data_IF_444961705794
#
_entry.id   IF_444961705794
#
_cell.length_a   1.000
_cell.length_b   1.000
_cell.length_c   1.000
_cell.angle_alpha   90.00
_cell.angle_beta   90.00
_cell.angle_gamma   90.00
#
_symmetry.space_group_name_H-M   'P 1'
#
loop_
_entity.id
_entity.type
_entity.pdbx_description
1 polymer ?
#
# COMPACT_ATOMS: atom_id res chain seq x y z
N UNK A 1 14.47 -16.04 33.47
CA UNK A 1 13.96 -15.00 32.90
C UNK A 1 14.71 -14.61 31.58
N UNK A 2 15.21 -15.45 30.81
CA UNK A 2 15.81 -15.06 29.70
C UNK A 2 15.42 -16.87 28.84
N UNK A 3 14.62 -17.53 29.36
CA UNK A 3 14.19 -18.15 28.18
C UNK A 3 12.55 -17.77 27.22
N UNK A 4 11.67 -16.79 28.37
CA UNK A 4 10.78 -16.52 27.91
C UNK A 4 10.49 -15.08 26.94
N UNK A 5 12.10 -14.57 26.81
CA UNK A 5 12.58 -13.39 25.89
C UNK A 5 12.56 -13.84 24.45
N UNK A 6 13.36 -15.39 24.26
CA UNK A 6 13.57 -16.05 22.67
C UNK A 6 12.72 -16.32 22.28
N UNK A 7 11.38 -16.78 22.79
CA UNK A 7 10.45 -17.67 22.65
C UNK A 7 9.08 -16.17 22.07
N UNK A 8 9.14 -15.42 22.37
CA UNK A 8 8.62 -14.47 21.78
C UNK A 8 9.18 -13.28 20.52
N UNK A 9 10.43 -13.57 20.46
CA UNK A 9 11.26 -12.89 19.40
C UNK A 9 10.98 -14.16 18.24
N UNK A 10 10.95 -15.55 18.54
CA UNK A 10 10.94 -16.30 17.55
C UNK A 10 9.33 -16.24 16.74
N UNK A 11 8.25 -15.84 17.60
CA UNK A 11 6.94 -15.57 17.53
C UNK A 11 6.55 -14.23 16.38
N UNK A 12 7.60 -13.76 16.07
CA UNK A 12 7.77 -12.78 15.58
C UNK A 12 7.88 -12.57 14.11
N UNK A 13 8.89 -14.01 14.11
CA UNK A 13 9.90 -14.30 12.99
C UNK A 13 9.22 -15.34 12.09
N UNK A 14 7.79 -15.61 12.54
CA UNK A 14 7.00 -16.66 11.71
C UNK A 14 5.78 -16.03 10.91
N UNK A 15 6.36 -14.83 10.44
CA UNK A 15 5.77 -14.05 9.63
C UNK A 15 5.98 -15.03 7.88
N UNK A 16 5.13 -15.95 7.86
CA UNK A 16 5.54 -16.72 6.27
C UNK A 16 6.40 -16.60 5.46
N UNK A 17 7.32 -17.74 6.07
CA UNK A 17 7.86 -18.66 4.69
C UNK A 17 6.99 -19.72 4.72
N UNK A 18 6.03 -19.00 3.67
CA UNK A 18 4.91 -19.81 2.97
C UNK A 18 6.02 -20.14 1.47
N UNK A 19 6.65 -21.37 2.00
CA UNK A 19 7.16 -21.79 0.48
C UNK A 19 6.90 -21.65 -1.08
N UNK A 20 6.98 -21.11 -2.21
CA UNK A 20 7.11 -20.68 -3.32
C UNK A 20 6.28 -22.07 -4.30
N UNK A 21 5.22 -22.42 -3.19
CA UNK A 21 4.23 -23.19 -4.68
C UNK A 21 3.46 -22.28 -5.16
N UNK A 22 3.66 -22.08 -6.88
CA UNK A 22 2.66 -21.79 -7.21
C UNK A 22 1.60 -21.16 -7.40
N UNK A 23 2.04 -19.56 -7.69
CA UNK A 23 1.14 -18.54 -7.50
C UNK A 23 0.92 -17.65 -6.46
N UNK A 24 1.70 -17.46 -5.29
CA UNK A 24 1.56 -17.23 -4.45
C UNK A 24 2.38 -15.84 -4.04
N UNK A 25 1.94 -14.48 -4.10
CA UNK A 25 2.60 -13.17 -3.88
C UNK A 25 3.08 -12.91 -2.20
N UNK A 26 4.39 -13.07 -2.56
CA UNK A 26 5.02 -12.91 -1.17
C UNK A 26 4.91 -11.23 -0.72
N UNK A 27 4.47 -11.04 -0.01
CA UNK A 27 4.15 -9.51 0.81
C UNK A 27 5.16 -8.99 1.71
N UNK A 28 6.17 -8.23 2.02
CA UNK A 28 6.77 -7.56 2.89
C UNK A 28 6.12 -6.28 3.45
N UNK A 29 6.03 -6.37 4.82
CA UNK A 29 5.71 -5.09 5.21
C UNK A 29 7.09 -4.33 5.80
N UNK A 30 7.05 -2.73 5.17
CA UNK A 30 8.09 -2.06 5.54
C UNK A 30 7.89 -1.25 6.43
N UNK A 31 8.47 -0.54 7.67
CA UNK A 31 7.77 0.13 8.72
C UNK A 31 8.90 0.74 8.69
N UNK A 32 9.19 2.51 8.23
CA UNK A 32 9.92 2.92 8.35
C UNK A 32 9.86 4.85 8.53
N UNK A 33 8.53 5.31 9.05
CA UNK A 33 7.92 6.28 9.37
C UNK A 33 6.56 6.08 10.08
N UNK A 34 5.64 6.60 9.79
CA UNK A 34 4.18 6.24 10.64
C UNK A 34 3.11 5.58 9.33
N UNK A 35 3.76 5.45 7.91
CA UNK A 35 2.82 4.87 7.30
C UNK A 35 3.38 3.25 6.85
N UNK A 36 2.64 2.58 7.30
CA UNK A 36 3.03 0.86 6.39
C UNK A 36 2.91 0.98 5.09
N UNK A 37 4.19 0.71 4.60
CA UNK A 37 4.61 0.55 2.91
C UNK A 37 4.49 -0.97 2.89
N UNK A 38 3.60 -1.46 1.73
CA UNK A 38 3.99 -3.05 1.36
C UNK A 38 4.60 -2.99 0.35
N UNK A 39 5.68 -4.12 0.31
CA UNK A 39 6.06 -4.54 -1.35
C UNK A 39 5.64 -5.89 -1.66
N UNK A 40 4.92 -6.08 -2.87
CA UNK A 40 4.79 -7.56 -2.92
C UNK A 40 4.96 -7.64 -4.21
N UNK A 41 5.81 -9.28 -4.27
CA UNK A 41 6.52 -9.41 -5.22
C UNK A 41 5.33 -10.29 -6.39
N UNK A 42 5.45 -9.89 -7.37
CA UNK A 42 5.02 -10.88 -8.88
C UNK A 42 6.09 -11.13 -9.63
N UNK A 43 5.88 -12.14 -10.49
CA UNK A 43 6.65 -12.62 -11.68
C UNK A 43 6.91 -11.63 -12.69
N UNK A 44 6.42 -10.94 -13.32
CA UNK A 44 6.65 -10.11 -14.09
C UNK A 44 6.74 -8.37 -13.88
N UNK A 45 6.58 -8.19 -12.63
CA UNK A 45 7.14 -7.44 -11.56
C UNK A 45 6.88 -7.09 -10.48
N UNK A 46 7.50 -6.12 -9.52
CA UNK A 46 6.93 -6.14 -8.03
C UNK A 46 6.27 -4.41 -7.36
N UNK A 47 5.22 -4.82 -6.78
CA UNK A 47 4.74 -3.03 -6.44
C UNK A 47 4.95 -3.03 -5.28
N UNK A 48 4.99 -2.02 -4.96
CA UNK A 48 5.20 -0.91 -4.05
C UNK A 48 4.11 -0.29 -3.73
N UNK A 49 3.34 -0.39 -2.39
CA UNK A 49 2.02 -0.33 -2.09
C UNK A 49 2.31 0.87 -1.11
N UNK A 50 2.00 2.17 -1.44
CA UNK A 50 1.97 4.01 -0.66
C UNK A 50 3.47 3.52 -0.34
N UNK A 51 3.82 4.89 0.28
CA UNK A 51 5.03 5.22 1.02
C UNK A 51 5.03 5.93 2.13
N UNK A 52 6.21 7.20 2.95
CA UNK A 52 5.46 7.84 3.87
C UNK A 52 5.65 9.55 3.27
N UNK A 53 5.66 10.73 4.17
CA UNK A 53 6.15 11.94 4.14
C UNK A 53 7.08 11.93 3.36
N UNK A 54 7.41 13.02 2.51
CA UNK A 54 8.50 13.80 1.94
C UNK A 54 9.66 13.99 2.96
N UNK A 55 10.73 14.05 2.15
CA UNK A 55 12.13 13.74 3.24
C UNK A 55 12.31 12.45 4.09
N UNK A 56 11.59 11.30 3.86
CA UNK A 56 11.64 9.98 4.87
C UNK A 56 12.48 8.81 4.01
N UNK A 57 12.45 9.26 2.56
CA UNK A 57 13.84 8.39 1.84
C UNK A 57 15.23 7.80 2.35
N UNK A 58 15.91 8.53 3.41
CA UNK A 58 16.75 7.58 3.81
C UNK A 58 16.45 7.03 4.74
N UNK A 59 15.21 6.99 5.29
CA UNK A 59 14.76 5.86 6.27
C UNK A 59 14.41 4.33 5.37
N UNK A 60 13.19 5.03 4.23
CA UNK A 60 13.12 4.03 3.62
C UNK A 60 13.66 2.98 3.11
N UNK A 61 15.70 3.50 2.22
CA UNK A 61 16.37 2.57 1.59
C UNK A 61 17.38 1.91 3.16
N UNK A 62 16.93 2.06 4.34
CA UNK A 62 17.50 1.37 5.26
C UNK A 62 15.95 0.00 5.64
N UNK A 63 15.08 0.55 5.06
CA UNK A 63 13.80 -0.25 5.36
C UNK A 63 13.89 -1.58 4.47
N UNK A 64 13.83 -1.33 2.95
CA UNK A 64 13.95 -1.99 1.82
C UNK A 64 15.67 -2.94 2.19
N UNK A 65 16.52 -2.41 2.41
CA UNK A 65 18.09 -3.11 2.56
C UNK A 65 17.66 -4.26 4.18
N UNK A 66 16.53 -3.95 5.01
CA UNK A 66 16.56 -5.30 6.33
C UNK A 66 15.84 -6.18 5.39
N UNK A 67 14.72 -5.98 4.63
CA UNK A 67 14.32 -7.10 3.71
C UNK A 67 15.05 -7.54 2.56
N UNK A 68 15.94 -6.91 2.16
CA UNK A 68 17.12 -7.86 1.12
C UNK A 68 16.22 -6.92 -0.49
N UNK A 69 15.48 -6.04 -0.37
CA UNK A 69 14.87 -5.26 -1.15
C UNK A 69 15.87 -4.54 -1.91
N UNK A 70 16.38 -4.45 -3.17
CA UNK A 70 16.86 -2.80 -3.76
C UNK A 70 15.73 -1.97 -4.67
N UNK A 71 15.92 -0.66 -4.43
CA UNK A 71 15.34 0.59 -5.57
C UNK A 71 15.15 -0.49 -7.31
N UNK A 72 15.99 -1.02 -7.76
CA UNK A 72 15.86 -1.91 -8.89
C UNK A 72 14.95 -2.89 -9.04
N UNK A 73 14.56 -3.60 -7.69
CA UNK A 73 13.27 -4.57 -7.78
C UNK A 73 11.97 -4.04 -7.59
N UNK A 74 11.68 -2.62 -7.52
CA UNK A 74 10.28 -1.95 -7.27
C UNK A 74 10.13 -1.73 -9.05
N UNK A 75 9.05 -2.39 -9.55
CA UNK A 75 8.85 -2.26 -10.78
C UNK A 75 7.56 -0.61 -10.85
N UNK A 76 6.71 -1.02 -9.72
CA UNK A 76 5.50 -0.08 -9.82
C UNK A 76 5.45 0.58 -8.42
N UNK A 77 5.14 1.51 -8.25
CA UNK A 77 4.31 2.20 -7.21
C UNK A 77 3.04 3.06 -6.80
N UNK A 78 1.85 2.41 -6.46
CA UNK A 78 0.93 2.11 -6.54
C UNK A 78 0.51 3.34 -5.12
N UNK A 79 -0.54 5.00 -5.03
CA UNK A 79 -0.89 5.14 -3.50
C UNK A 79 -1.96 4.55 -3.55
N UNK A 80 -2.37 4.18 -1.63
CA UNK A 80 -3.49 3.72 -1.88
C UNK A 80 -4.82 5.28 -2.11
N UNK A 81 -4.39 6.09 -1.74
CA UNK A 81 -4.87 7.44 -2.07
C UNK A 81 -3.89 8.47 -1.78
N UNK A 82 -4.07 10.02 -2.56
CA UNK A 82 -3.19 11.10 -2.53
C UNK A 82 -3.22 11.76 -1.29
N UNK A 83 -2.80 11.71 0.31
CA UNK A 83 -2.50 12.32 1.11
C UNK A 83 -1.20 12.27 1.47
N UNK A 84 -0.43 13.31 1.84
CA UNK A 84 0.74 13.51 1.93
C UNK A 84 1.75 12.10 2.50
N UNK A 85 1.25 11.54 3.49
CA UNK A 85 1.85 10.29 3.97
C UNK A 85 1.57 9.07 3.44
N UNK A 86 1.43 9.02 1.93
CA UNK A 86 1.31 8.02 1.32
C UNK A 86 1.53 8.41 -0.13
N UNK A 87 2.20 9.59 -0.28
CA UNK A 87 2.69 9.81 -1.95
C UNK A 87 4.00 10.05 -1.67
N UNK A 88 4.93 11.11 -0.21
CA UNK A 88 5.75 11.73 -0.39
C UNK A 88 7.11 11.45 -0.62
N UNK A 89 7.16 10.01 -1.45
CA UNK A 89 8.57 9.44 -2.10
C UNK A 89 8.24 9.31 -3.38
N UNK A 90 6.58 9.45 -4.32
CA UNK A 90 6.69 8.84 -5.34
C UNK A 90 7.58 9.38 -6.28
N UNK A 91 7.44 10.55 -6.28
CA UNK A 91 8.72 11.61 -7.41
C UNK A 91 9.73 11.60 -7.15
N UNK A 92 10.79 11.05 -5.62
CA UNK A 92 11.84 10.61 -5.90
C UNK A 92 12.35 9.24 -6.22
N UNK A 93 11.19 8.27 -6.19
CA UNK A 93 11.13 6.20 -6.64
C UNK A 93 10.93 6.53 -7.96
N UNK A 94 9.94 7.80 -8.64
CA UNK A 94 9.75 7.59 -9.97
C UNK A 94 11.36 8.08 -10.90
N UNK A 95 12.06 8.98 -10.13
CA UNK A 95 13.23 9.64 -10.53
C UNK A 95 14.38 8.47 -10.94
N UNK A 96 14.38 7.56 -10.34
CA UNK A 96 15.21 5.89 -9.97
C UNK A 96 14.73 5.43 -10.17
N UNK A 97 13.60 5.31 -11.64
CA UNK A 97 13.17 4.18 -12.75
C UNK A 97 12.21 3.47 -12.17
N UNK A 98 11.32 3.66 -10.64
CA UNK A 98 9.87 3.27 -10.40
C UNK A 98 8.96 3.98 -11.79
N UNK A 99 7.78 2.98 -11.99
CA UNK A 99 7.01 3.64 -12.55
C UNK A 99 5.23 3.74 -11.79
N UNK A 100 5.10 5.04 -11.94
CA UNK A 100 3.86 4.95 -10.90
C UNK A 100 2.61 5.13 -11.73
N UNK A 101 1.93 4.09 -10.88
CA UNK A 101 0.73 3.27 -11.25
C UNK A 101 -0.46 4.16 -10.70
N UNK A 102 -1.56 4.57 -11.40
CA UNK A 102 -2.58 5.28 -11.11
C UNK A 102 -3.43 4.71 -11.60
N UNK A 103 -4.82 4.26 -10.89
CA UNK A 103 -6.30 4.45 -11.51
C UNK A 103 -6.54 5.08 -11.70
N UNK A 104 -7.78 5.25 -12.67
CA UNK A 104 -8.60 6.28 -13.40
C UNK A 104 -9.51 7.57 -12.28
N UNK A 105 -9.69 6.81 -11.22
CA UNK A 105 -10.55 7.47 -10.68
C UNK A 105 -9.82 8.06 -9.85
N UNK A 106 -8.17 7.89 -9.57
CA UNK A 106 -7.26 8.70 -8.76
C UNK A 106 -6.71 9.80 -9.38
N UNK A 107 -7.06 10.28 -10.88
CA UNK A 107 -6.57 10.99 -11.69
C UNK A 107 -6.49 12.80 -11.06
N UNK A 108 -7.34 12.58 -10.62
CA UNK A 108 -7.57 14.35 -10.01
C UNK A 108 -6.83 14.63 -8.55
N UNK A 109 -6.72 13.51 -7.92
CA UNK A 109 -5.89 13.89 -6.52
C UNK A 109 -4.71 13.81 -6.67
N UNK A 110 -4.14 13.32 -7.77
CA UNK A 110 -2.51 12.96 -7.97
C UNK A 110 -1.85 14.75 -7.23
N UNK A 111 -2.30 15.73 -7.38
CA UNK A 111 -1.67 16.88 -6.88
C UNK A 111 -2.31 17.59 -5.41
N UNK A 112 -3.01 16.71 -4.86
CA UNK A 112 -3.85 17.12 -3.68
C UNK A 112 -3.25 17.52 -2.83
N UNK A 113 -1.66 16.52 -2.37
CA UNK A 113 -0.62 17.06 -1.21
C UNK A 113 0.57 18.14 -1.51
N UNK A 114 0.47 18.98 -2.89
CA UNK A 114 1.61 19.98 -3.45
C UNK A 114 0.94 21.07 -2.44
N UNK A 115 0.20 21.79 -2.05
CA UNK A 115 -0.27 22.71 -1.54
C UNK A 115 0.27 22.77 0.37
N UNK A 116 0.16 21.44 0.23
CA UNK A 116 0.53 21.00 2.04
C UNK A 116 1.82 21.00 2.19
N UNK A 117 2.45 20.26 1.13
CA UNK A 117 4.04 20.25 1.19
C UNK A 117 4.67 21.82 0.72
N UNK A 118 4.13 22.31 0.00
CA UNK A 118 4.58 23.59 -0.34
C UNK A 118 4.59 24.68 0.94
N UNK A 119 3.66 24.65 2.04
CA UNK A 119 3.83 25.44 2.92
C UNK A 119 5.22 25.09 4.12
N UNK A 120 5.68 23.75 3.88
CA UNK A 120 6.68 23.43 4.78
C UNK A 120 8.08 22.97 3.91
N UNK A 121 8.73 23.97 3.65
CA UNK A 121 9.50 23.51 2.58
C UNK A 121 10.91 22.90 3.42
N UNK A 122 10.57 22.27 4.55
CA UNK A 122 11.56 21.29 4.98
C UNK A 122 11.38 20.30 4.78
N UNK A 123 10.37 19.78 3.94
CA UNK A 123 9.87 17.97 3.07
C UNK A 123 10.67 17.76 2.71
N UNK A 124 11.26 19.06 1.19
CA UNK A 124 11.82 18.75 0.51
C UNK A 124 10.76 18.22 -0.81
N UNK A 125 9.92 18.57 -0.77
CA UNK A 125 8.75 17.50 -1.82
C UNK A 125 8.65 18.28 -3.15
N UNK A 126 8.60 17.29 -3.89
CA UNK A 126 8.46 17.35 -5.60
C UNK A 126 7.31 17.22 -6.30
N UNK A 127 6.29 18.00 -6.66
CA UNK A 127 5.07 17.23 -6.97
C UNK A 127 5.49 16.29 -8.07
N UNK A 128 4.32 15.50 -8.57
CA UNK A 128 4.31 14.02 -9.32
C UNK A 128 4.01 14.34 -10.65
N UNK A 129 4.72 14.10 -11.64
CA UNK A 129 4.89 14.37 -12.66
C UNK A 129 3.94 13.22 -13.60
N UNK A 130 2.52 13.18 -13.90
CA UNK A 130 1.37 12.20 -14.05
C UNK A 130 1.73 12.09 -15.51
N UNK A 131 2.60 12.91 -16.80
CA UNK A 131 2.79 12.15 -18.08
C UNK A 131 3.47 10.90 -17.70
N UNK A 132 4.37 10.88 -16.99
CA UNK A 132 5.40 9.71 -16.54
C UNK A 132 4.61 8.33 -15.80
N UNK A 133 3.25 8.16 -15.37
CA UNK A 133 2.20 7.98 -14.98
C UNK A 133 1.64 6.51 -15.75
N UNK A 134 1.39 5.36 -15.60
CA UNK A 134 0.61 4.49 -16.26
C UNK A 134 -0.27 4.41 -15.76
N UNK A 135 -1.67 5.20 -16.09
CA UNK A 135 -3.04 4.76 -16.08
C UNK A 135 -4.21 3.67 -16.17
N UNK A 136 -3.76 3.31 -15.27
CA UNK A 136 -5.29 2.35 -15.71
C UNK A 136 -7.00 2.36 -15.28
N UNK A 137 -7.73 1.71 -15.69
CA UNK A 137 -9.21 1.91 -15.52
C UNK A 137 -9.19 0.76 -14.45
N UNK A 138 -10.18 1.24 -12.93
CA UNK A 138 -10.21 0.58 -12.16
C UNK A 138 -10.81 -1.07 -13.01
N UNK A 139 -11.60 -0.71 -13.54
CA UNK A 139 -12.29 -2.01 -14.01
C UNK A 139 -10.91 -3.42 -14.60
N UNK A 140 -9.67 -2.68 -15.41
CA UNK A 140 -8.67 -3.44 -16.15
C UNK A 140 -7.67 -3.28 -15.25
N UNK A 141 -7.90 -3.00 -13.84
CA UNK A 141 -6.78 -3.86 -12.70
C UNK A 141 -6.43 -5.46 -12.69
N UNK A 142 -7.62 -6.19 -12.78
CA UNK A 142 -7.40 -7.77 -12.53
C UNK A 142 -6.33 -8.05 -13.71
N UNK A 143 -6.63 -7.26 -14.94
CA UNK A 143 -5.76 -7.76 -16.34
C UNK A 143 -4.10 -7.17 -16.31
N UNK A 144 -4.40 -6.02 -15.58
CA UNK A 144 -2.75 -5.08 -15.32
C UNK A 144 -2.05 -6.33 -14.22
N UNK A 145 -2.26 -6.07 -13.34
CA UNK A 145 -1.85 -7.23 -12.03
C UNK A 145 -1.65 -8.88 -12.44
N UNK A 146 -2.89 -9.80 -13.38
CA UNK A 146 -2.01 -10.53 -13.56
C UNK A 146 -0.49 -10.47 -14.30
N UNK A 147 -0.87 -9.45 -15.28
CA UNK A 147 0.22 -9.50 -16.76
C UNK A 147 1.76 -8.80 -15.27
N UNK A 148 1.21 -8.75 -14.31
CA UNK A 148 2.98 -8.31 -13.47
C UNK A 148 3.00 -10.05 -13.21
N UNK A 149 2.21 -10.76 -12.22
CA UNK A 149 1.91 -11.68 -11.74
C UNK A 149 1.61 -11.52 -10.79
N UNK A 150 0.57 -10.93 -10.37
CA UNK A 150 0.01 -10.38 -8.84
C UNK A 150 -1.36 -10.90 -9.15
N UNK A 151 -2.01 -12.37 -8.59
CA UNK A 151 -3.46 -11.93 -8.72
C UNK A 151 -4.09 -11.62 -7.67
N UNK A 152 -5.60 -10.85 -8.32
CA UNK A 152 -6.10 -9.78 -7.44
C UNK A 152 -6.73 -8.46 -8.67
N UNK A 153 -7.09 -7.60 -7.60
CA UNK A 153 -7.81 -6.31 -8.44
C UNK A 153 -8.08 -5.29 -7.43
N UNK A 154 -8.27 -4.12 -7.48
CA UNK A 154 -8.17 -2.87 -7.00
C UNK A 154 -9.80 -2.68 -7.21
N UNK A 155 -10.33 -2.21 -5.54
CA UNK A 155 -11.70 -1.73 -5.93
C UNK A 155 -11.58 -0.73 -5.35
N UNK A 156 -12.80 0.05 -5.58
CA UNK A 156 -12.81 1.56 -5.13
C UNK A 156 -13.27 1.26 -3.41
N UNK A 157 -12.73 2.27 -2.31
CA UNK A 157 -12.86 2.18 -1.06
C UNK A 157 -12.77 3.90 -0.52
N UNK A 158 -14.00 4.59 -1.13
CA UNK A 158 -14.33 5.90 -0.98
C UNK A 158 -14.38 6.62 -0.09
N UNK A 159 -14.59 5.66 1.19
CA UNK A 159 -15.47 6.45 2.49
C UNK A 159 -13.96 7.19 3.53
N UNK A 160 -12.71 6.97 3.11
CA UNK A 160 -12.02 7.66 3.76
C UNK A 160 -11.63 9.21 3.02
N UNK A 161 -11.14 8.66 1.43
CA UNK A 161 -10.51 10.12 0.72
C UNK A 161 -11.44 9.60 -0.77
N UNK A 162 -12.33 10.29 -1.69
CA UNK A 162 -13.21 10.12 -2.85
C UNK A 162 -12.02 9.25 -3.83
N UNK A 163 -10.58 9.40 -3.45
CA UNK A 163 -9.34 8.83 -4.51
C UNK A 163 -9.52 7.31 -4.00
N UNK A 164 -9.46 7.24 -2.37
CA UNK A 164 -9.35 5.98 -1.86
C UNK A 164 -9.76 4.69 -2.57
N UNK A 165 -8.66 3.23 -2.65
CA UNK A 165 -8.57 2.39 -3.13
C UNK A 165 -7.81 1.44 -2.26
N UNK A 166 -9.02 -0.08 -2.61
CA UNK A 166 -8.50 -1.23 -1.88
C UNK A 166 -7.70 -2.25 -2.87
N UNK A 167 -6.49 -2.99 -2.62
CA UNK A 167 -6.04 -3.71 -3.15
C UNK A 167 -6.19 -4.96 -2.83
N UNK A 168 -6.81 -5.79 -3.23
CA UNK A 168 -7.77 -7.29 -3.00
C UNK A 168 -6.67 -8.73 -3.70
N UNK A 169 -6.15 -9.58 -2.97
CA UNK A 169 -5.03 -10.61 -3.62
C UNK A 169 -6.19 -11.37 -3.70
N UNK A 170 -6.19 -12.54 -4.41
CA UNK A 170 -7.00 -13.40 -4.49
C UNK A 170 -6.74 -14.82 -3.56
N UNK A 171 -5.69 -14.48 -2.90
CA UNK A 171 -4.95 -15.40 -1.44
C UNK A 171 -5.98 -15.08 -0.25
N UNK A 172 -6.65 -13.85 -0.65
CA UNK A 172 -7.04 -13.26 0.68
C UNK A 172 -5.99 -12.52 1.85
N UNK A 173 -4.99 -12.03 1.18
CA UNK A 173 -4.51 -10.46 1.52
C UNK A 173 -5.68 -9.11 1.09
N UNK A 174 -5.74 -8.25 1.62
CA UNK A 174 -5.93 -7.02 1.73
C UNK A 174 -5.30 -6.01 2.22
N UNK A 175 -5.24 -5.12 1.08
CA UNK A 175 -4.52 -3.62 1.71
C UNK A 175 -5.73 -2.74 1.13
N UNK A 176 -5.68 -2.05 2.32
CA UNK A 176 -6.90 -0.47 2.20
C UNK A 176 -6.57 0.26 2.70
N UNK A 177 -5.46 0.84 2.75
CA UNK A 177 -4.97 2.07 2.65
C UNK A 177 -5.87 2.25 4.31
N UNK A 178 -5.89 3.69 4.27
CA UNK A 178 -6.69 4.26 5.84
C UNK A 178 -8.19 3.91 6.03
N UNK A 179 -8.75 2.91 5.34
CA UNK A 179 -9.87 2.82 5.64
C UNK A 179 -9.84 2.51 7.06
N UNK A 180 -10.91 3.15 7.98
CA UNK A 180 -11.34 3.03 8.96
C UNK A 180 -10.98 1.84 9.58
N UNK A 181 -10.66 1.17 10.73
CA UNK A 181 -10.89 -0.36 11.15
C UNK A 181 -11.97 -0.69 11.29
N UNK A 182 -12.25 -1.95 11.07
CA UNK A 182 -13.74 -2.63 10.99
C UNK A 182 -14.10 -2.43 12.66
N UNK A 183 -13.61 -2.53 13.47
CA UNK A 183 -13.81 -2.47 14.75
C UNK A 183 -14.47 -0.95 15.30
N UNK A 184 -14.21 0.20 14.39
CA UNK A 184 -14.87 1.17 14.85
C UNK A 184 -16.34 1.37 14.16
N UNK A 185 -16.64 0.92 13.30
CA UNK A 185 -17.96 0.36 12.62
C UNK A 185 -19.07 0.62 13.63
N UNK A 186 -19.35 0.43 14.55
CA UNK A 186 -20.43 1.44 15.46
C UNK A 186 -20.04 2.44 16.17
N UNK A 187 -18.78 3.14 16.34
CA UNK A 187 -18.63 4.37 16.49
C UNK A 187 -19.12 5.39 15.43
N UNK A 188 -19.07 4.75 14.24
CA UNK A 188 -18.99 5.61 12.94
C UNK A 188 -20.47 4.86 12.28
N UNK A 189 -21.54 4.96 13.45
CA UNK A 189 -23.12 4.42 12.63
C UNK A 189 -24.02 4.91 12.06
N UNK A 190 -23.29 6.17 11.33
CA UNK A 190 -23.86 7.24 10.70
C UNK A 190 -23.19 7.15 9.13
N UNK A 191 -22.25 6.90 9.21
CA UNK A 191 -20.92 6.26 8.07
C UNK A 191 -21.70 5.56 7.42
N UNK A 192 -22.53 5.53 6.57
CA UNK A 192 -22.76 4.77 5.61
C UNK A 192 -21.78 4.05 4.76
N UNK A 193 -21.29 5.17 3.69
CA UNK A 193 -20.19 4.83 3.24
C UNK A 193 -18.77 4.22 3.42
N UNK A 194 -18.44 3.51 4.86
CA UNK A 194 -17.72 3.48 5.86
C UNK A 194 -18.23 1.82 5.55
N UNK A 195 -19.40 1.21 5.72
CA UNK A 195 -19.90 0.39 5.93
C UNK A 195 -20.42 -0.61 4.68
N UNK A 196 -20.70 0.47 3.68
CA UNK A 196 -20.98 -0.37 2.28
C UNK A 196 -19.29 -1.14 1.84
N UNK A 197 -17.94 0.15 1.99
CA UNK A 197 -16.62 -0.28 1.78
C UNK A 197 -16.19 -1.20 2.30
N UNK A 198 -16.75 -1.62 3.68
CA UNK A 198 -16.84 -2.75 4.36
C UNK A 198 -17.01 -4.27 3.87
N UNK A 199 -18.55 -4.03 3.64
CA UNK A 199 -19.32 -4.89 3.11
C UNK A 199 -18.65 -5.62 1.90
N UNK A 200 -18.14 -4.13 0.86
CA UNK A 200 -17.94 -4.71 -0.08
C UNK A 200 -16.39 -5.43 -0.23
N UNK A 201 -15.33 -5.11 1.23
CA UNK A 201 -14.12 -5.87 0.95
C UNK A 201 -14.61 -7.18 1.71
N UNK A 202 -15.52 -7.40 2.36
CA UNK A 202 -15.97 -8.90 2.95
C UNK A 202 -16.43 -9.42 1.87
N UNK A 203 -16.82 -9.30 0.82
CA UNK A 203 -17.39 -10.26 -0.13
C UNK A 203 -16.08 -11.02 -0.91
N UNK A 204 -14.72 -10.22 -0.95
CA UNK A 204 -13.50 -11.02 -1.35
C UNK A 204 -13.30 -11.95 -0.54
N UNK A 205 -13.86 -12.28 0.67
CA UNK A 205 -13.30 -13.58 1.63
C UNK A 205 -12.10 -13.21 2.67
N UNK A 206 -11.42 -12.11 2.79
CA UNK A 206 -10.26 -11.71 3.26
C UNK A 206 -10.08 -12.39 4.72
N UNK A 207 -8.51 -12.92 4.11
CA UNK A 207 -7.53 -13.52 5.79
C UNK A 207 -6.94 -12.68 6.39
N UNK A 208 -6.34 -11.83 6.27
CA UNK A 208 -6.00 -10.49 6.34
C UNK A 208 -5.96 -9.40 6.02
N UNK A 209 -5.49 -8.57 6.51
CA UNK A 209 -6.11 -7.05 6.01
C UNK A 209 -4.84 -6.21 6.80
N UNK A 210 -4.39 -5.28 5.93
CA UNK A 210 -3.21 -4.44 6.41
C UNK A 210 -3.65 -3.45 6.11
N UNK A 211 -3.82 -2.33 6.81
CA UNK A 211 -3.69 -0.97 6.80
C UNK A 211 -2.59 -0.04 6.93
N UNK A 212 -2.76 1.27 7.06
CA UNK A 212 -1.69 1.99 6.49
C UNK A 212 -1.25 2.53 7.69
N UNK A 213 -2.21 2.85 8.78
CA UNK A 213 -1.93 3.48 10.16
C UNK A 213 -1.85 2.46 11.56
N UNK A 214 -2.62 1.27 11.26
CA UNK A 214 -2.49 0.12 11.87
C UNK A 214 -2.00 -0.88 11.96
N UNK A 215 -2.17 -1.85 12.85
CA UNK A 215 -1.61 -3.57 13.40
C UNK A 215 -3.00 -3.95 11.91
N UNK A 216 -2.04 -4.97 11.33
CA UNK A 216 -2.60 -6.38 10.84
C UNK A 216 -3.97 -7.00 11.45
N UNK A 217 -4.93 -7.38 10.76
CA UNK A 217 -5.98 -7.71 10.92
C UNK A 217 -6.08 -9.32 10.21
N UNK A 218 -5.91 -10.28 11.19
CA UNK A 218 -6.66 -11.92 10.83
C UNK A 218 -8.01 -12.01 11.29
N UNK A 219 -8.51 -11.97 10.12
CA UNK A 219 -10.14 -12.65 10.23
C UNK A 219 -9.99 -14.01 10.35
#
# INVERSE_FOLDING_TARGET
MLQCREEERNKVTLVVKLDFAEGMSVVSKLKYGNTNTFFVRGIGGNLLIDTDYAGTLPAFYRAIKEHNIKISDITYVLATHYHPDHIGLVSELVKQGVKLLVVNTQSEYIHFADEIFNRDKRFNYEPINIRSAIMIGIEDSREFLKNIGIEGEIISTASHSNDSISLILDNGICFVGDLEPMEYLDAYEENTALRDDWNLVMTYNPKIIYYSHANEKVI
#
